data_IF_991647382124
#
_entry.id   IF_991647382124
#
_cell.length_a   1.000
_cell.length_b   1.000
_cell.length_c   1.000
_cell.angle_alpha   90.00
_cell.angle_beta   90.00
_cell.angle_gamma   90.00
#
_symmetry.space_group_name_H-M   'P 1'
#
loop_
_entity.id
_entity.type
_entity.pdbx_description
1 polymer ?
#
# COMPACT_ATOMS: atom_id res chain seq x y z
N UNK A 1 -17.66 -18.89 9.45
CA UNK A 1 -17.95 -17.20 9.61
C UNK A 1 -17.31 -16.59 11.13
N UNK A 2 -17.41 -16.80 11.97
CA UNK A 2 -17.30 -16.68 12.98
C UNK A 2 -15.43 -16.73 12.87
N UNK A 3 -15.25 -17.50 13.06
CA UNK A 3 -13.25 -17.58 13.21
C UNK A 3 -13.04 -16.78 11.97
N UNK A 4 -13.02 -15.95 11.04
CA UNK A 4 -13.13 -15.56 10.42
C UNK A 4 -13.34 -14.24 10.34
N UNK A 5 -14.40 -13.21 10.95
CA UNK A 5 -15.11 -12.13 11.52
C UNK A 5 -13.78 -12.18 12.45
N UNK A 6 -13.74 -12.98 13.48
CA UNK A 6 -12.71 -12.82 14.50
C UNK A 6 -11.56 -12.14 14.40
N UNK A 7 -10.86 -12.71 13.06
CA UNK A 7 -9.82 -12.07 12.57
C UNK A 7 -9.97 -10.69 12.23
N UNK A 8 -10.65 -10.48 11.44
CA UNK A 8 -10.90 -9.02 11.29
C UNK A 8 -11.56 -8.08 11.92
N UNK A 9 -11.53 -8.66 13.37
CA UNK A 9 -11.87 -8.00 14.67
C UNK A 9 -11.87 -6.82 14.82
N UNK A 10 -12.21 -5.07 15.43
CA UNK A 10 -11.54 -4.03 15.30
C UNK A 10 -12.42 -3.14 14.29
N UNK A 11 -12.16 -1.58 14.21
CA UNK A 11 -12.14 -0.75 13.35
C UNK A 11 -11.19 -0.37 12.04
N UNK A 12 -12.14 -0.24 11.40
CA UNK A 12 -11.08 -0.63 10.07
C UNK A 12 -11.64 1.19 9.00
N UNK A 13 -10.16 1.75 8.89
CA UNK A 13 -10.61 3.11 8.33
C UNK A 13 -9.55 3.16 7.13
N UNK A 14 -10.40 4.49 6.32
CA UNK A 14 -10.09 4.70 4.63
C UNK A 14 -8.78 5.31 5.37
N UNK A 15 -8.75 5.72 3.32
CA UNK A 15 -7.55 6.80 3.51
C UNK A 15 -7.38 8.21 3.97
N UNK A 16 -8.71 8.62 4.44
CA UNK A 16 -9.25 9.83 4.99
C UNK A 16 -9.24 9.94 6.37
N UNK A 17 -8.88 9.12 7.15
CA UNK A 17 -9.14 8.56 8.80
C UNK A 17 -10.66 8.20 9.10
N UNK A 18 -11.34 8.30 8.60
CA UNK A 18 -12.78 7.43 8.38
C UNK A 18 -13.01 6.44 8.94
N UNK A 19 -13.86 6.08 9.86
CA UNK A 19 -14.42 4.71 10.34
C UNK A 19 -15.41 3.96 9.33
N UNK A 20 -14.73 2.82 8.52
CA UNK A 20 -15.75 2.52 7.69
C UNK A 20 -16.31 1.30 8.13
N UNK A 21 -15.72 0.82 8.90
CA UNK A 21 -16.04 -0.69 8.82
C UNK A 21 -15.83 -0.71 10.69
N UNK A 22 -16.60 -1.58 11.41
CA UNK A 22 -16.64 -1.94 12.71
C UNK A 22 -17.01 -3.13 12.95
N UNK A 23 -16.06 -4.44 12.93
CA UNK A 23 -16.43 -5.48 12.76
C UNK A 23 -15.75 -6.17 14.70
N UNK A 24 -17.49 -6.78 14.98
CA UNK A 24 -17.28 -7.60 15.92
C UNK A 24 -18.43 -8.58 16.73
N UNK A 25 -17.93 -9.53 17.43
CA UNK A 25 -19.07 -10.16 18.00
C UNK A 25 -20.27 -11.10 16.77
N UNK A 26 -19.81 -10.78 15.34
CA UNK A 26 -20.78 -11.55 14.18
C UNK A 26 -21.44 -10.10 13.75
N UNK A 27 -21.22 -9.03 14.15
CA UNK A 27 -21.80 -8.13 13.29
C UNK A 27 -20.35 -7.17 12.53
N UNK A 28 -21.14 -6.88 11.69
CA UNK A 28 -20.53 -5.53 10.75
C UNK A 28 -21.74 -4.38 10.78
N UNK A 29 -20.64 -3.18 11.21
CA UNK A 29 -21.28 -1.88 11.52
C UNK A 29 -22.40 -2.05 12.57
N UNK A 30 -22.38 -2.86 13.02
CA UNK A 30 -24.07 -3.12 14.24
C UNK A 30 -24.97 -3.86 13.72
N UNK A 31 -24.38 -4.85 12.53
CA UNK A 31 -25.77 -5.41 11.37
C UNK A 31 -25.24 -6.83 11.50
N UNK A 32 -26.08 -7.51 12.00
CA UNK A 32 -25.84 -9.04 12.21
C UNK A 32 -25.42 -9.43 10.86
N UNK A 33 -24.11 -10.31 10.85
CA UNK A 33 -23.34 -11.33 10.11
C UNK A 33 -24.93 -12.60 9.85
N UNK A 34 -25.37 -12.66 8.81
CA UNK A 34 -26.32 -13.76 8.70
C UNK A 34 -26.00 -15.14 7.59
N UNK A 35 -24.86 -14.43 6.73
CA UNK A 35 -24.60 -15.78 6.30
C UNK A 35 -22.73 -14.97 5.65
N UNK A 36 -22.04 -15.92 5.10
CA UNK A 36 -20.86 -15.57 4.91
C UNK A 36 -20.65 -17.13 3.40
N UNK A 37 -20.11 -16.62 2.51
CA UNK A 37 -19.80 -17.43 1.18
C UNK A 37 -19.09 -16.97 0.40
N UNK A 38 -18.47 -17.98 -0.56
CA UNK A 38 -17.85 -17.80 -1.48
C UNK A 38 -16.35 -16.99 -1.44
N UNK A 39 -16.02 -17.91 -0.54
CA UNK A 39 -14.70 -18.11 0.53
C UNK A 39 -13.36 -18.49 -0.32
N UNK A 40 -12.73 -17.81 -0.54
CA UNK A 40 -11.21 -17.74 -1.41
C UNK A 40 -9.95 -17.33 -0.89
N UNK A 41 -8.40 -18.44 -0.52
CA UNK A 41 -7.69 -18.10 0.02
C UNK A 41 -7.72 -18.69 1.23
N UNK A 42 -6.54 -18.47 2.39
CA UNK A 42 -6.35 -18.90 3.78
C UNK A 42 -7.32 -17.48 4.46
N UNK A 43 -6.66 -17.80 6.21
CA UNK A 43 -7.37 -17.68 7.72
C UNK A 43 -6.85 -16.25 7.30
N UNK A 44 -5.36 -16.05 7.01
CA UNK A 44 -5.15 -14.75 7.28
C UNK A 44 -4.94 -13.84 6.13
N UNK A 45 -5.64 -14.52 4.91
CA UNK A 45 -5.42 -13.98 3.83
C UNK A 45 -6.36 -14.45 2.53
N UNK A 46 -7.80 -13.81 2.46
CA UNK A 46 -8.55 -14.12 1.58
C UNK A 46 -9.89 -13.40 1.37
N UNK A 47 -10.83 -13.84 0.57
CA UNK A 47 -12.11 -13.06 0.22
C UNK A 47 -12.91 -14.12 0.34
N UNK A 48 -14.53 -12.99 0.98
CA UNK A 48 -15.66 -13.81 0.91
C UNK A 48 -16.62 -12.55 0.59
N UNK A 49 -17.78 -13.00 0.48
CA UNK A 49 -19.22 -12.26 0.61
C UNK A 49 -19.71 -12.29 2.30
N UNK A 50 -20.03 -11.32 2.49
CA UNK A 50 -21.06 -11.28 4.18
C UNK A 50 -22.15 -10.55 3.67
N UNK A 51 -23.22 -11.43 3.93
CA UNK A 51 -24.05 -11.53 4.37
C UNK A 51 -25.12 -10.63 5.51
N UNK A 52 -25.56 -9.36 5.76
CA UNK A 52 -25.62 -8.59 6.71
C UNK A 52 -27.04 -8.32 6.27
N UNK A 53 -28.00 -7.75 7.58
CA UNK A 53 -28.90 -7.37 8.57
C UNK A 53 -29.47 -6.23 8.44
N UNK A 54 -29.75 -5.34 8.18
CA UNK A 54 -29.78 -3.97 7.47
C UNK A 54 -31.49 -3.84 7.69
N UNK A 55 -31.86 -2.38 8.62
CA UNK A 55 -33.56 -2.15 8.77
C UNK A 55 -33.80 -2.29 7.86
N UNK A 56 -33.62 -2.54 6.41
CA UNK A 56 -34.59 -2.17 5.14
C UNK A 56 -34.10 -3.42 4.31
N UNK A 57 -33.60 -4.38 4.86
CA UNK A 57 -33.43 -6.23 4.32
C UNK A 57 -32.08 -6.13 4.22
N UNK A 58 -31.49 -7.30 3.61
CA UNK A 58 -30.01 -7.89 3.98
C UNK A 58 -29.52 -6.74 2.62
N UNK A 59 -27.70 -7.10 2.96
CA UNK A 59 -27.39 -6.68 1.82
C UNK A 59 -25.83 -7.33 2.40
N UNK A 60 -25.07 -7.44 0.47
CA UNK A 60 -23.64 -7.78 0.64
C UNK A 60 -22.76 -6.97 0.55
N UNK A 61 -21.76 -7.64 1.60
CA UNK A 61 -20.60 -6.82 1.50
C UNK A 61 -19.75 -7.97 0.95
N UNK A 62 -18.43 -7.33 0.16
CA UNK A 62 -17.65 -8.61 -0.30
C UNK A 62 -16.08 -7.56 0.03
N UNK A 63 -15.09 -8.68 1.29
CA UNK A 63 -14.09 -8.39 1.46
C UNK A 63 -13.11 -9.06 1.26
N UNK A 64 -11.86 -8.61 0.91
CA UNK A 64 -10.95 -9.48 0.59
C UNK A 64 -9.68 -8.48 1.66
N UNK A 65 -9.42 -9.55 2.47
CA UNK A 65 -8.21 -9.30 4.04
C UNK A 65 -6.86 -10.19 3.62
N UNK A 66 -6.09 -9.10 4.45
CA UNK A 66 -5.04 -9.29 4.91
C UNK A 66 -4.18 -9.13 5.71
N UNK A 67 -4.16 -10.36 7.01
CA UNK A 67 -4.36 -10.03 8.37
C UNK A 67 -3.06 -10.67 8.91
N UNK A 68 -1.73 -10.23 8.30
CA UNK A 68 -0.11 -11.21 8.30
C UNK A 68 0.42 -10.27 9.43
N UNK A 69 0.37 -9.06 9.65
CA UNK A 69 1.01 -7.58 10.00
C UNK A 69 0.34 -6.58 10.16
N UNK A 70 0.05 -6.15 12.16
CA UNK A 70 -0.41 -5.37 12.31
C UNK A 70 -0.56 -4.12 11.92
N UNK A 71 0.46 -3.49 10.93
CA UNK A 71 0.75 -2.59 10.41
C UNK A 71 0.55 -2.50 8.86
N UNK A 72 0.36 -3.90 8.71
CA UNK A 72 0.05 -3.17 7.07
C UNK A 72 -1.26 -4.47 6.91
N UNK A 73 -2.05 -4.51 8.03
CA UNK A 73 -3.24 -5.45 8.14
C UNK A 73 -4.60 -4.39 7.49
N UNK A 74 -5.15 -4.78 6.26
CA UNK A 74 -5.81 -4.49 5.29
C UNK A 74 -7.37 -5.20 4.73
N UNK A 75 -8.18 -4.74 4.83
CA UNK A 75 -9.38 -4.93 3.87
C UNK A 75 -9.80 -4.26 3.09
N UNK A 76 -10.42 -4.57 1.43
CA UNK A 76 -10.46 -3.82 0.54
C UNK A 76 -12.10 -4.79 0.35
N UNK A 77 -12.81 -2.87 0.24
CA UNK A 77 -14.47 -3.36 0.72
C UNK A 77 -14.68 -3.20 -1.13
N UNK A 78 -15.86 -4.45 -1.64
CA UNK A 78 -16.44 -3.95 -2.58
C UNK A 78 -15.45 -4.03 -3.56
N UNK A 79 -14.21 -4.16 -4.05
CA UNK A 79 -12.76 -4.34 -5.18
C UNK A 79 -12.72 -3.18 -5.20
N UNK A 80 -12.96 -2.42 -4.31
CA UNK A 80 -12.46 -0.40 -4.19
C UNK A 80 -11.94 0.43 -3.56
N UNK A 81 -12.15 0.19 -1.98
CA UNK A 81 -11.97 0.67 -1.15
C UNK A 81 -10.94 0.11 -0.29
N UNK A 82 -9.81 0.31 0.16
CA UNK A 82 -8.67 0.09 0.94
C UNK A 82 -8.92 0.59 1.96
N UNK A 83 -8.91 -0.67 2.91
CA UNK A 83 -8.80 -0.16 4.72
C UNK A 83 -7.95 -0.74 5.58
N UNK A 84 -7.67 0.43 6.78
CA UNK A 84 -6.63 0.02 7.74
C UNK A 84 -6.82 -0.03 9.17
N UNK A 85 -5.95 -1.09 10.33
CA UNK A 85 -6.79 -0.72 11.37
C UNK A 85 -6.53 0.56 11.98
N UNK A 86 -5.43 1.44 11.46
CA UNK A 86 -5.26 2.68 12.25
C UNK A 86 -5.65 3.93 11.21
N UNK A 87 -6.23 4.71 11.33
CA UNK A 87 -6.53 5.94 10.71
C UNK A 87 -4.78 6.73 10.65
N UNK A 88 -4.84 6.85 9.38
CA UNK A 88 -3.45 7.54 9.08
C UNK A 88 -3.99 8.62 8.02
N UNK A 89 -4.03 10.15 8.57
CA UNK A 89 -3.93 10.70 7.68
C UNK A 89 -3.31 10.88 6.32
N UNK A 90 -3.69 11.23 4.79
CA UNK A 90 -2.37 11.65 3.63
C UNK A 90 -0.91 11.64 4.21
N UNK A 91 -0.17 11.05 3.76
CA UNK A 91 1.09 11.54 4.03
C UNK A 91 1.74 12.44 3.35
N UNK A 92 1.29 12.49 1.66
CA UNK A 92 1.44 13.37 0.71
C UNK A 92 3.13 12.95 0.32
N UNK A 93 3.90 12.09 0.54
CA UNK A 93 5.25 11.75 0.11
C UNK A 93 5.83 12.46 -1.39
N UNK A 94 6.84 12.98 -1.58
CA UNK A 94 7.42 13.27 -3.39
C UNK A 94 8.86 12.31 -2.77
N UNK A 95 9.49 13.07 -3.89
CA UNK A 95 10.66 12.38 -4.38
C UNK A 95 10.95 13.32 -5.68
N UNK A 96 12.09 14.12 -5.62
CA UNK A 96 12.67 15.09 -7.02
C UNK A 96 11.08 16.52 -7.14
N UNK A 97 10.37 16.88 -6.30
CA UNK A 97 9.15 17.26 -6.41
C UNK A 97 8.31 16.06 -7.17
N UNK A 98 7.96 14.85 -7.63
CA UNK A 98 7.21 14.16 -8.11
C UNK A 98 6.44 13.44 -6.74
N UNK A 99 5.17 13.27 -7.07
CA UNK A 99 4.60 12.40 -6.03
C UNK A 99 3.38 11.38 -7.18
N UNK A 100 2.73 10.44 -6.37
CA UNK A 100 1.78 9.69 -6.66
C UNK A 100 0.48 10.70 -7.33
N UNK A 101 -0.02 9.72 -8.28
CA UNK A 101 -1.27 10.58 -9.09
C UNK A 101 -1.02 11.73 -10.23
N UNK A 102 0.92 12.35 -9.97
CA UNK A 102 1.17 13.57 -11.02
C UNK A 102 0.85 12.80 -12.37
N UNK A 103 0.37 13.64 -13.39
CA UNK A 103 0.20 13.10 -14.86
C UNK A 103 1.38 12.95 -15.29
N UNK A 104 1.44 12.63 -16.64
CA UNK A 104 3.16 12.10 -17.48
C UNK A 104 3.98 13.75 -18.25
N UNK A 105 2.73 14.59 -17.75
CA UNK A 105 2.73 16.23 -18.65
C UNK A 105 3.45 16.98 -17.04
N UNK A 106 3.00 16.89 -15.80
CA UNK A 106 3.60 17.17 -15.02
C UNK A 106 4.92 16.54 -14.57
N UNK A 107 4.91 15.51 -14.65
CA UNK A 107 6.12 14.59 -14.36
C UNK A 107 7.08 15.58 -15.33
N UNK A 108 6.85 15.62 -16.52
CA UNK A 108 7.77 16.38 -17.74
C UNK A 108 8.21 17.88 -17.06
N UNK A 109 7.00 18.46 -16.40
CA UNK A 109 7.47 20.27 -16.37
C UNK A 109 8.41 19.82 -14.93
N UNK A 110 8.70 19.42 -14.14
CA UNK A 110 9.37 18.52 -13.16
C UNK A 110 10.69 18.60 -13.45
N UNK A 111 10.53 17.37 -14.20
CA UNK A 111 12.07 16.39 -14.42
C UNK A 111 12.57 16.75 -16.02
N UNK A 112 11.97 17.56 -16.62
CA UNK A 112 12.23 17.49 -18.33
C UNK A 112 11.63 16.17 -18.74
N UNK A 113 11.91 15.74 -20.35
CA UNK A 113 11.58 14.47 -20.70
C UNK A 113 12.60 13.51 -20.30
N UNK A 114 11.89 12.24 -20.07
CA UNK A 114 12.75 11.30 -19.41
C UNK A 114 13.86 10.81 -20.39
N UNK A 115 15.20 10.53 -20.40
CA UNK A 115 16.13 10.94 -21.07
C UNK A 115 16.50 8.95 -21.83
N UNK A 116 15.64 8.07 -20.85
CA UNK A 116 15.35 6.68 -20.87
C UNK A 116 14.52 6.33 -20.75
N UNK A 117 13.71 4.91 -21.45
CA UNK A 117 12.67 4.02 -20.52
C UNK A 117 13.02 2.62 -20.27
N UNK A 118 12.84 2.30 -19.12
CA UNK A 118 13.71 1.17 -18.59
C UNK A 118 12.42 0.17 -18.25
N UNK A 119 13.27 -1.21 -18.75
CA UNK A 119 12.75 -2.33 -18.12
C UNK A 119 13.17 -2.52 -16.65
N UNK A 120 11.87 -2.85 -16.02
CA UNK A 120 11.57 -2.20 -14.67
C UNK A 120 11.42 -3.58 -14.16
N UNK A 121 11.45 -5.17 -15.01
CA UNK A 121 11.12 -6.31 -14.36
C UNK A 121 11.83 -7.05 -13.21
N UNK A 122 12.87 -6.49 -12.95
CA UNK A 122 13.75 -6.71 -11.76
C UNK A 122 12.96 -6.19 -10.15
N UNK A 123 12.11 -5.16 -10.22
CA UNK A 123 11.28 -4.37 -9.34
C UNK A 123 9.67 -5.28 -9.54
N UNK A 124 9.52 -4.71 -10.80
CA UNK A 124 7.92 -4.55 -11.54
C UNK A 124 8.35 -4.70 -12.60
N UNK A 125 7.02 -5.55 -12.95
CA UNK A 125 6.73 -5.97 -14.43
C UNK A 125 6.08 -5.43 -15.08
N UNK A 126 6.77 -4.28 -15.21
CA UNK A 126 6.57 -3.06 -16.20
C UNK A 126 8.20 -2.71 -17.17
N UNK A 127 7.83 -1.28 -17.99
CA UNK A 127 8.50 -0.39 -18.06
C UNK A 127 7.88 1.19 -17.28
N UNK A 128 9.51 1.86 -17.18
CA UNK A 128 9.27 3.30 -16.53
C UNK A 128 10.19 3.75 -16.95
N UNK A 129 9.69 5.80 -16.38
CA UNK A 129 10.58 6.63 -17.02
C UNK A 129 12.17 6.55 -16.14
N UNK A 130 12.83 6.33 -16.48
CA UNK A 130 14.13 6.47 -15.82
C UNK A 130 14.90 7.95 -16.08
N UNK A 131 15.33 8.25 -14.71
CA UNK A 131 16.28 9.86 -14.93
C UNK A 131 17.34 9.39 -14.04
N UNK A 132 18.58 8.83 -15.01
CA UNK A 132 20.08 8.31 -14.30
C UNK A 132 20.82 9.42 -13.26
N UNK A 133 20.54 10.67 -13.58
CA UNK A 133 21.08 11.84 -13.03
C UNK A 133 20.94 11.76 -10.96
N UNK A 134 19.61 11.47 -11.17
CA UNK A 134 18.44 11.28 -9.83
C UNK A 134 18.57 9.63 -9.56
N UNK A 135 18.81 8.92 -10.22
CA UNK A 135 18.34 7.69 -10.09
C UNK A 135 17.35 7.12 -9.24
N UNK A 136 16.07 7.26 -10.07
CA UNK A 136 14.62 7.14 -10.09
C UNK A 136 14.19 7.12 -11.06
N UNK A 137 13.00 6.22 -10.97
CA UNK A 137 12.28 5.76 -12.38
C UNK A 137 10.50 5.64 -11.81
N UNK A 138 10.13 6.31 -12.88
CA UNK A 138 8.87 6.61 -12.67
C UNK A 138 7.30 5.58 -13.52
N UNK A 139 6.27 4.88 -12.79
CA UNK A 139 5.60 4.30 -13.69
C UNK A 139 4.10 5.33 -13.52
N UNK A 140 3.26 4.32 -14.79
CA UNK A 140 1.89 5.34 -14.81
C UNK A 140 1.20 4.01 -14.77
N UNK A 141 -0.23 4.85 -14.54
CA UNK A 141 -1.37 3.64 -14.64
C UNK A 141 -2.10 4.86 -15.41
N UNK A 142 -2.59 4.27 -16.83
CA UNK A 142 -3.01 5.18 -17.52
C UNK A 142 -2.64 6.33 -17.63
N UNK A 143 -2.27 7.63 -16.95
CA UNK A 143 -1.90 8.90 -17.38
C UNK A 143 -1.27 9.13 -16.05
N UNK A 144 -1.46 8.38 -15.20
CA UNK A 144 -0.92 9.22 -13.50
C UNK A 144 0.59 8.60 -13.24
N UNK A 145 1.08 9.04 -12.22
CA UNK A 145 1.98 8.44 -11.56
C UNK A 145 1.72 6.93 -10.53
N UNK A 146 1.60 5.92 -10.67
CA UNK A 146 1.54 5.04 -9.44
C UNK A 146 2.19 4.45 -8.74
N UNK A 147 3.77 4.70 -9.37
CA UNK A 147 4.95 4.43 -8.36
C UNK A 147 6.05 4.90 -8.79
N UNK A 148 6.84 5.09 -7.82
CA UNK A 148 8.79 5.67 -8.06
C UNK A 148 9.33 5.09 -6.99
N UNK A 149 10.36 4.53 -7.98
CA UNK A 149 11.22 3.80 -7.84
C UNK A 149 12.30 4.68 -7.23
N UNK A 150 13.06 4.78 -5.70
CA UNK A 150 14.42 5.43 -5.88
C UNK A 150 15.12 3.87 -5.61
N UNK A 151 15.93 4.38 -6.58
CA UNK A 151 17.22 2.99 -6.26
C UNK A 151 18.41 3.37 -5.44
N UNK A 152 19.20 2.95 -5.47
CA UNK A 152 20.77 2.62 -4.74
C UNK A 152 21.20 3.78 -4.97
N UNK A 153 22.34 4.65 -4.31
CA UNK A 153 23.32 5.26 -4.93
C UNK A 153 22.31 7.19 -5.29
N UNK A 154 21.14 7.03 -5.21
CA UNK A 154 19.99 8.03 -5.64
C UNK A 154 20.33 9.20 -4.84
N UNK A 155 20.88 10.31 -4.98
CA UNK A 155 21.08 12.09 -4.10
C UNK A 155 19.30 12.22 -4.07
N UNK A 156 18.26 11.57 -4.52
CA UNK A 156 17.43 11.85 -4.02
C UNK A 156 16.78 11.39 -3.20
N UNK A 157 15.86 12.22 -1.92
CA UNK A 157 15.07 11.09 -1.19
C UNK A 157 13.48 11.29 -1.14
N UNK A 158 13.07 10.44 -0.25
CA UNK A 158 11.46 10.58 0.31
C UNK A 158 11.79 12.21 1.16
N UNK A 159 10.55 12.76 0.36
CA UNK A 159 11.13 14.53 1.58
C UNK A 159 10.83 15.27 2.19
N UNK A 160 9.59 14.24 2.25
CA UNK A 160 8.95 14.61 3.92
C UNK A 160 9.80 14.03 5.36
N UNK A 161 10.43 12.64 4.94
CA UNK A 161 11.20 11.89 5.89
C UNK A 161 12.76 12.01 5.80
N UNK A 162 13.36 12.44 4.83
CA UNK A 162 14.47 12.61 4.07
C UNK A 162 14.85 11.56 4.47
N UNK A 163 15.09 10.56 3.70
CA UNK A 163 15.06 8.87 3.89
C UNK A 163 15.49 8.68 2.19
N UNK A 164 16.58 7.41 1.93
CA UNK A 164 16.54 6.91 0.74
C UNK A 164 17.33 5.51 0.75
N UNK A 165 17.62 5.14 -0.09
CA UNK A 165 18.25 3.76 0.17
C UNK A 165 19.72 3.39 0.88
N UNK A 166 20.33 4.45 1.35
CA UNK A 166 21.37 4.52 2.04
C UNK A 166 21.30 4.14 4.03
N UNK A 167 19.48 4.92 4.44
CA UNK A 167 19.22 4.75 5.22
C UNK A 167 19.01 3.25 5.70
N UNK A 168 18.68 3.21 7.24
CA UNK A 168 18.55 1.87 7.58
C UNK A 168 17.00 1.17 8.06
N UNK A 169 16.44 0.09 8.26
CA UNK A 169 14.97 0.22 7.94
C UNK A 169 14.27 0.68 9.33
N UNK A 170 15.09 0.79 10.36
CA UNK A 170 14.71 0.84 11.83
C UNK A 170 14.39 2.58 11.50
N UNK A 171 15.27 3.26 10.77
CA UNK A 171 14.66 4.95 10.33
C UNK A 171 13.30 5.05 9.68
N UNK A 172 13.05 3.83 8.98
CA UNK A 172 11.27 4.42 8.36
C UNK A 172 10.88 3.54 8.93
N UNK A 173 10.67 2.81 10.16
CA UNK A 173 10.04 2.86 10.79
C UNK A 173 9.73 3.78 11.90
N UNK A 174 10.67 4.59 12.37
CA UNK A 174 10.36 5.83 13.16
C UNK A 174 9.87 6.90 12.43
N UNK A 175 10.64 7.38 10.87
CA UNK A 175 9.66 8.44 10.40
C UNK A 175 8.26 7.92 10.22
N UNK A 176 7.80 6.97 9.54
CA UNK A 176 6.24 6.85 9.35
C UNK A 176 5.98 6.26 10.91
N UNK A 177 6.32 6.26 11.56
CA UNK A 177 5.69 5.39 12.82
C UNK A 177 4.65 4.05 12.42
N UNK A 178 5.66 3.36 11.95
CA UNK A 178 5.57 1.66 11.61
C UNK A 178 5.72 1.08 12.84
N UNK A 179 4.89 -0.07 13.24
CA UNK A 179 4.97 -0.70 14.44
C UNK A 179 5.86 -1.70 14.31
N UNK A 180 6.59 -1.93 13.25
CA UNK A 180 7.68 -3.15 13.12
C UNK A 180 8.81 -2.59 12.19
N UNK A 181 10.07 -2.56 12.51
CA UNK A 181 11.12 -2.36 11.56
C UNK A 181 10.65 -3.66 10.32
N UNK A 182 10.74 -2.63 9.15
CA UNK A 182 10.55 -3.40 8.02
C UNK A 182 11.63 -4.40 7.76
N UNK A 183 11.37 -5.68 7.41
CA UNK A 183 12.06 -6.44 7.23
C UNK A 183 12.82 -6.48 5.54
N UNK A 184 13.73 -6.41 5.29
CA UNK A 184 14.63 -6.33 4.17
C UNK A 184 15.29 -7.59 4.25
N UNK A 185 15.27 -8.20 2.81
CA UNK A 185 16.17 -9.24 2.29
C UNK A 185 17.25 -9.20 2.38
N UNK A 186 18.27 -10.18 2.17
CA UNK A 186 19.76 -10.30 1.83
C UNK A 186 19.99 -11.46 1.31
N UNK A 187 19.07 -11.99 0.72
CA UNK A 187 19.47 -13.00 -0.50
C UNK A 187 19.86 -12.86 -2.09
N UNK A 188 19.41 -13.72 -2.47
CA UNK A 188 19.92 -13.23 -4.40
C UNK A 188 18.58 -13.10 -5.10
N UNK A 189 17.53 -12.93 -4.09
CA UNK A 189 16.06 -12.54 -4.94
C UNK A 189 15.79 -11.28 -5.16
N UNK A 190 15.08 -10.49 -5.97
CA UNK A 190 15.18 -9.71 -6.88
C UNK A 190 13.39 -8.93 -6.13
N UNK A 191 13.42 -9.80 -4.97
CA UNK A 191 11.61 -9.58 -4.84
C UNK A 191 11.43 -8.10 -3.45
N UNK A 192 10.48 -7.59 -3.26
CA UNK A 192 10.12 -6.78 -2.77
C UNK A 192 9.41 -7.52 -1.18
N UNK A 193 10.06 -6.54 -0.35
CA UNK A 193 9.46 -7.36 1.12
C UNK A 193 8.45 -6.26 2.01
N UNK A 194 7.58 -7.03 2.29
CA UNK A 194 6.45 -6.11 2.77
C UNK A 194 5.71 -4.70 1.75
N UNK A 195 4.71 -4.40 2.14
CA UNK A 195 4.26 -3.16 2.14
C UNK A 195 3.43 -2.36 2.81
N UNK A 196 3.91 -1.26 3.31
CA UNK A 196 3.57 -0.68 4.76
C UNK A 196 3.38 0.72 4.46
N UNK A 197 1.90 0.88 4.77
CA UNK A 197 1.32 2.27 4.29
C UNK A 197 1.53 3.29 5.33
N UNK A 198 2.03 4.20 4.36
CA UNK A 198 2.79 5.55 5.37
C UNK A 198 1.82 6.34 5.65
N UNK A 199 -0.09 6.50 4.93
CA UNK A 199 -0.74 7.50 4.79
C UNK A 199 -1.69 7.64 3.71
N UNK A 200 -2.66 7.63 3.97
CA UNK A 200 -3.63 7.51 2.70
C UNK A 200 -3.77 6.37 2.07
N UNK A 201 -3.59 6.65 0.96
CA UNK A 201 -3.22 5.29 -0.15
C UNK A 201 -1.87 5.22 -1.03
N UNK A 202 -0.90 5.65 0.14
CA UNK A 202 0.74 5.51 0.14
C UNK A 202 1.10 4.68 0.89
N UNK A 203 2.02 3.72 -0.04
CA UNK A 203 2.92 2.59 0.34
C UNK A 203 4.14 2.65 0.60
N UNK A 204 4.85 2.32 1.10
CA UNK A 204 6.85 2.07 1.03
C UNK A 204 6.55 0.63 1.20
N UNK A 205 7.68 -0.12 -0.35
CA UNK A 205 7.90 -1.82 -0.16
C UNK A 205 9.53 -1.18 -0.08
N UNK A 206 10.44 -2.53 0.21
CA UNK A 206 11.76 -2.14 0.40
C UNK A 206 12.23 -3.36 -0.65
N UNK A 207 13.02 -2.97 -1.40
CA UNK A 207 13.80 -4.15 -2.83
C UNK A 207 14.62 -5.20 -1.75
N UNK A 208 15.31 -6.07 -2.29
CA UNK A 208 16.46 -6.30 -1.49
C UNK A 208 17.45 -5.71 -1.14
N UNK A 209 18.28 -5.73 -0.35
CA UNK A 209 19.56 -4.85 0.53
C UNK A 209 19.59 -3.81 0.40
N UNK A 210 18.05 -2.98 0.63
CA UNK A 210 18.02 -1.57 0.05
C UNK A 210 18.41 -1.27 -1.33
N UNK A 211 18.60 -2.19 -2.48
CA UNK A 211 18.97 -1.62 -3.90
C UNK A 211 17.77 -0.61 -4.04
N UNK A 212 16.22 -0.90 -3.49
CA UNK A 212 15.40 -0.20 -3.93
C UNK A 212 14.30 0.18 -2.83
N UNK A 213 13.84 1.52 -3.17
CA UNK A 213 12.41 1.95 -2.25
C UNK A 213 11.42 2.45 -3.07
N UNK A 214 10.26 1.72 -2.89
CA UNK A 214 9.48 2.35 -3.80
C UNK A 214 8.01 2.82 -2.93
N UNK A 215 7.92 3.80 -3.49
CA UNK A 215 6.92 4.61 -3.10
C UNK A 215 5.50 4.44 -4.22
N UNK A 216 4.47 3.59 -3.41
CA UNK A 216 3.44 3.09 -4.80
C UNK A 216 1.69 3.28 -3.84
N UNK A 217 1.19 3.61 -4.80
CA UNK A 217 -0.78 3.25 -4.62
C UNK A 217 -0.96 2.28 -4.66
N UNK A 218 -0.27 1.27 -4.43
CA UNK A 218 -0.72 -0.21 -4.42
C UNK A 218 -0.35 -0.86 -3.03
N UNK A 219 -1.33 -1.42 -2.56
CA UNK A 219 -1.12 -2.18 -1.62
C UNK A 219 -0.78 -3.62 -2.17
N UNK A 220 0.01 -4.31 -1.86
CA UNK A 220 0.58 -5.51 -2.57
C UNK A 220 0.85 -7.10 -1.49
#
# INVERSE_FOLDING_TARGET
VTKVLNLMEGDWYDADGNRVLEIGGGYINGCRVLAAYDFAGASSHGAGRFEILESTGTRNLYLQWDIRHADTDSIKLNDHQMLHRTAKPPFNESIAGIHLGMTAAEVTAVLGTPPQVLDLSPYVNTHGWYYPDLRIAVTFDADTVDRILLLKGSRAILERSGLNCENAPYEFAQAYQMKHVPHVRYDDSNVFTGCHAIGGEEYLSFGNRMECVMLSKYWN
#
